data_IF_033027501663
#
_entry.id   IF_033027501663
#
_cell.length_a   1.000
_cell.length_b   1.000
_cell.length_c   1.000
_cell.angle_alpha   90.00
_cell.angle_beta   90.00
_cell.angle_gamma   90.00
#
_symmetry.space_group_name_H-M   'P 1'
#
loop_
_entity.id
_entity.type
_entity.pdbx_description
1 polymer ?
#
# COMPACT_ATOMS: atom_id res chain seq x y z
N UNK A 1 -13.03 -1.83 5.62
CA UNK A 1 -11.96 -0.87 5.55
C UNK A 1 -12.15 0.61 6.56
N UNK A 2 -13.36 0.66 7.43
CA UNK A 2 -13.96 1.65 7.93
C UNK A 2 -12.30 1.64 9.61
N UNK A 3 -12.23 0.13 9.76
CA UNK A 3 -10.66 0.14 10.76
C UNK A 3 -9.47 0.57 9.96
N UNK A 4 -9.15 0.33 8.86
CA UNK A 4 -7.95 0.75 8.39
C UNK A 4 -7.83 2.24 8.24
N UNK A 5 -9.43 2.99 7.61
CA UNK A 5 -9.22 4.79 7.42
C UNK A 5 -9.78 5.40 7.60
N UNK A 6 -11.55 5.01 7.52
CA UNK A 6 -12.63 6.09 7.17
C UNK A 6 -13.00 6.08 8.69
N UNK A 7 -12.77 5.24 9.62
CA UNK A 7 -13.38 5.66 11.23
C UNK A 7 -12.52 6.57 11.88
N UNK A 8 -12.85 7.15 13.30
CA UNK A 8 -12.16 8.11 13.43
C UNK A 8 -11.09 7.04 14.48
N UNK A 9 -9.58 7.76 14.31
CA UNK A 9 -8.32 7.07 14.67
C UNK A 9 -8.47 7.16 16.44
N UNK A 10 -9.46 8.17 17.25
CA UNK A 10 -9.89 8.21 18.73
C UNK A 10 -10.18 7.15 19.51
N UNK A 11 -10.83 6.03 18.92
CA UNK A 11 -11.30 4.93 19.48
C UNK A 11 -10.47 3.68 19.73
N UNK A 12 -10.08 3.43 20.75
CA UNK A 12 -8.80 2.45 21.19
C UNK A 12 -8.68 1.13 20.82
N UNK A 13 -9.87 0.64 19.98
CA UNK A 13 -9.62 -0.77 19.30
C UNK A 13 -9.63 -0.16 17.61
N UNK A 14 -9.68 0.84 17.77
CA UNK A 14 -9.39 1.65 16.14
C UNK A 14 -7.57 1.64 16.41
N UNK A 15 -7.27 2.24 17.23
CA UNK A 15 -6.10 2.57 17.81
C UNK A 15 -5.02 1.70 17.55
N UNK A 16 -5.46 0.65 18.37
CA UNK A 16 -4.88 -0.81 18.64
C UNK A 16 -5.00 -1.71 16.94
N UNK A 17 -5.86 -1.44 16.26
CA UNK A 17 -6.13 -2.37 15.30
C UNK A 17 -5.37 -1.38 14.61
N UNK A 18 -5.07 -0.30 14.08
CA UNK A 18 -4.28 0.25 12.73
C UNK A 18 -2.70 0.12 13.48
N UNK A 19 -2.40 0.10 14.75
CA UNK A 19 -0.61 -0.17 15.49
C UNK A 19 -0.54 -1.35 14.95
N UNK A 20 -1.60 -2.40 15.21
CA UNK A 20 -0.95 -3.84 14.69
C UNK A 20 -0.74 -3.93 12.81
N UNK A 21 -1.57 -3.23 12.32
CA UNK A 21 -1.66 -2.93 10.99
C UNK A 21 0.40 -2.46 10.19
N UNK A 22 0.33 -1.61 11.09
CA UNK A 22 2.04 -1.01 11.11
C UNK A 22 3.04 -2.33 11.76
N UNK A 23 2.94 -2.78 12.71
CA UNK A 23 3.37 -3.55 13.07
C UNK A 23 3.99 -4.95 12.07
N UNK A 24 2.29 -5.58 11.93
CA UNK A 24 2.88 -7.03 10.78
C UNK A 24 3.38 -6.91 9.99
N UNK A 25 3.21 -5.51 8.90
CA UNK A 25 4.00 -5.53 7.76
C UNK A 25 5.45 -5.13 7.83
N UNK A 26 5.76 -5.41 9.07
CA UNK A 26 6.86 -4.58 9.15
C UNK A 26 8.03 -5.75 8.64
N UNK A 27 8.47 -7.48 9.14
CA UNK A 27 8.86 -7.92 8.31
C UNK A 27 9.53 -8.08 6.88
N UNK A 28 8.32 -7.64 6.04
CA UNK A 28 8.10 -7.64 4.89
C UNK A 28 8.90 -6.57 4.60
N UNK A 29 9.24 -5.55 5.30
CA UNK A 29 9.44 -4.17 5.16
C UNK A 29 11.20 -4.53 5.05
N UNK A 30 11.15 -5.00 6.35
CA UNK A 30 12.82 -5.92 6.58
C UNK A 30 13.62 -6.33 5.20
N UNK A 31 12.95 -7.71 4.72
CA UNK A 31 13.61 -8.28 3.66
C UNK A 31 13.66 -7.31 2.23
N UNK A 32 12.68 -6.04 2.34
CA UNK A 32 12.85 -5.40 0.95
C UNK A 32 13.83 -4.09 1.30
N UNK A 33 14.44 -4.06 2.55
CA UNK A 33 15.52 -3.38 3.12
C UNK A 33 17.03 -4.01 3.09
N UNK A 34 17.02 -5.43 2.65
CA UNK A 34 17.61 -6.15 3.47
C UNK A 34 18.45 -6.21 4.51
N UNK A 35 17.53 -5.57 5.26
CA UNK A 35 17.74 -5.79 6.82
C UNK A 35 18.34 -4.92 7.17
N UNK A 36 18.78 -3.93 6.60
CA UNK A 36 19.38 -2.69 6.50
C UNK A 36 19.03 -1.25 7.15
N UNK A 37 18.47 -1.49 8.45
CA UNK A 37 17.98 -0.36 9.58
C UNK A 37 19.14 0.61 9.43
N UNK A 38 20.61 0.60 9.23
CA UNK A 38 21.22 1.97 9.49
C UNK A 38 21.34 2.55 8.40
N UNK A 39 21.32 2.19 6.94
CA UNK A 39 20.60 3.18 5.84
C UNK A 39 19.61 3.19 5.31
N UNK A 40 18.44 3.08 6.48
CA UNK A 40 17.30 3.41 6.13
C UNK A 40 16.23 4.45 6.64
N UNK A 41 15.81 4.95 6.40
CA UNK A 41 14.75 6.53 7.22
C UNK A 41 13.25 5.64 7.08
N UNK A 42 12.75 5.41 8.48
CA UNK A 42 11.23 5.45 8.31
C UNK A 42 10.35 6.64 8.26
N UNK A 43 9.57 6.75 7.41
CA UNK A 43 8.65 7.20 7.37
C UNK A 43 6.99 7.57 7.14
N UNK A 44 6.04 8.39 7.07
CA UNK A 44 4.84 8.21 6.57
C UNK A 44 4.41 9.07 6.00
N UNK A 45 3.19 8.98 5.02
CA UNK A 45 2.46 10.04 4.30
C UNK A 45 1.01 10.52 5.59
N UNK A 46 1.01 11.96 5.80
CA UNK A 46 0.19 12.48 6.66
C UNK A 46 -1.33 12.75 6.14
N UNK A 47 -2.15 12.46 6.84
CA UNK A 47 -2.53 12.34 8.44
C UNK A 47 -3.08 10.90 9.27
N UNK A 48 -3.55 10.26 8.33
CA UNK A 48 -4.00 9.14 9.01
C UNK A 48 -3.11 8.19 8.84
N UNK A 49 -2.23 7.61 8.45
CA UNK A 49 -0.91 6.82 8.23
C UNK A 49 -0.28 6.72 9.79
N UNK A 50 -0.30 7.38 10.65
CA UNK A 50 0.46 8.29 11.76
C UNK A 50 0.62 6.69 12.61
N UNK A 51 -0.86 6.54 13.12
CA UNK A 51 -1.09 5.16 14.14
C UNK A 51 -0.56 4.03 13.76
N UNK A 52 -0.83 3.78 12.20
CA UNK A 52 0.14 2.71 11.75
C UNK A 52 1.60 2.66 11.91
N UNK A 53 2.31 4.05 11.62
CA UNK A 53 3.40 4.57 11.90
C UNK A 53 4.35 4.03 13.06
N UNK A 54 3.32 4.24 14.30
CA UNK A 54 3.72 4.54 15.25
C UNK A 54 3.93 2.90 15.35
N UNK A 55 2.96 1.30 14.86
CA UNK A 55 3.52 0.22 14.85
C UNK A 55 4.46 -0.27 13.86
N UNK A 56 4.71 0.14 13.10
CA UNK A 56 6.13 0.19 12.47
C UNK A 56 7.21 0.58 13.20
N UNK A 57 7.11 1.67 13.41
CA UNK A 57 8.48 1.84 14.53
C UNK A 57 8.41 1.10 15.40
N UNK A 58 7.45 0.53 16.46
CA UNK A 58 7.57 -0.29 17.19
C UNK A 58 8.22 -1.81 17.04
N UNK A 59 7.54 -1.77 16.08
CA UNK A 59 8.21 -3.18 15.38
C UNK A 59 9.88 -3.48 15.04
N UNK A 60 10.29 -2.17 14.57
CA UNK A 60 11.89 -1.89 14.19
C UNK A 60 12.85 -1.50 15.77
N UNK A 61 12.12 -0.59 16.45
CA UNK A 61 12.68 -1.29 18.12
C UNK A 61 12.87 -2.72 18.29
N UNK A 62 11.93 -3.09 18.38
CA UNK A 62 11.67 -4.85 18.84
C UNK A 62 12.68 -5.41 18.48
N UNK A 63 12.74 -5.32 17.02
CA UNK A 63 13.83 -5.86 16.09
C UNK A 63 14.95 -5.46 16.54
N UNK A 64 15.66 -4.21 16.37
CA UNK A 64 16.34 -3.77 16.99
C UNK A 64 17.44 -4.54 18.41
N UNK A 65 15.91 -4.18 19.50
CA UNK A 65 16.51 -4.74 20.84
C UNK A 65 16.80 -6.16 20.45
N UNK A 66 16.35 -6.76 20.06
CA UNK A 66 16.18 -8.24 19.77
C UNK A 66 17.42 -9.13 19.67
N UNK A 67 18.07 -7.71 18.60
CA UNK A 67 19.35 -7.57 17.44
C UNK A 67 20.77 -7.83 18.70
N UNK A 68 20.68 -6.09 19.21
CA UNK A 68 21.68 -5.81 20.60
C UNK A 68 21.57 -7.22 21.81
N UNK A 69 20.52 -7.64 21.78
CA UNK A 69 20.60 -8.74 23.04
C UNK A 69 21.38 -10.30 22.76
N UNK A 70 20.96 -10.42 21.29
CA UNK A 70 22.10 -11.29 20.97
C UNK A 70 23.05 -11.17 20.24
N UNK A 71 23.50 -10.43 20.03
CA UNK A 71 25.02 -9.59 20.09
C UNK A 71 25.83 -9.75 21.42
N UNK A 72 24.91 -9.12 22.64
CA UNK A 72 25.17 -8.93 23.89
C UNK A 72 25.68 -10.75 24.07
N UNK A 73 24.42 -11.61 24.03
CA UNK A 73 24.95 -12.97 24.49
C UNK A 73 25.54 -13.82 23.84
N UNK A 74 26.29 -13.66 22.52
CA UNK A 74 26.86 -14.10 21.20
C UNK A 74 28.36 -14.02 22.16
N UNK A 75 28.87 -12.65 22.43
CA UNK A 75 29.93 -11.29 23.04
C UNK A 75 30.68 -12.58 23.83
N UNK A 76 31.76 -12.19 23.93
CA UNK A 76 32.61 -12.59 24.97
C UNK A 76 32.13 -11.57 26.08
N UNK A 77 31.88 -12.30 27.33
CA UNK A 77 32.19 -11.59 28.66
C UNK A 77 32.79 -10.59 28.73
N UNK A 78 33.85 -9.58 28.06
CA UNK A 78 34.67 -9.03 28.32
C UNK A 78 34.16 -7.65 27.16
N UNK A 79 33.21 -7.68 26.85
CA UNK A 79 32.86 -6.14 26.25
C UNK A 79 33.06 -4.96 26.66
N UNK A 80 33.58 -3.89 26.08
CA UNK A 80 34.11 -2.66 27.22
C UNK A 80 32.84 -1.81 27.28
N UNK A 81 32.88 -1.34 28.29
CA UNK A 81 32.17 0.13 28.29
C UNK A 81 31.34 0.85 26.95
N UNK A 82 32.87 1.33 26.53
CA UNK A 82 32.64 1.75 25.21
C UNK A 82 31.37 0.93 24.05
N UNK A 83 32.43 0.37 23.68
CA UNK A 83 31.44 -0.95 22.55
C UNK A 83 30.29 -1.06 22.94
N UNK A 84 29.65 -1.61 24.14
CA UNK A 84 28.44 -1.45 24.73
C UNK A 84 27.63 -0.69 24.56
N UNK A 85 28.40 1.00 25.20
CA UNK A 85 27.51 1.97 25.06
C UNK A 85 26.88 2.37 23.69
N UNK A 86 27.91 2.04 22.47
CA UNK A 86 28.01 2.31 21.13
C UNK A 86 26.44 1.22 20.65
N UNK A 87 26.74 -0.13 20.71
CA UNK A 87 25.63 -0.78 20.34
C UNK A 87 24.28 -0.64 20.95
N UNK A 88 24.23 0.10 22.30
CA UNK A 88 23.14 0.43 23.33
C UNK A 88 22.18 1.66 22.15
N UNK A 89 23.41 2.50 21.77
CA UNK A 89 23.09 3.83 20.83
C UNK A 89 22.22 3.74 20.19
N UNK A 90 22.55 2.51 19.04
CA UNK A 90 21.90 2.76 17.42
C UNK A 90 20.50 2.64 18.22
N UNK A 91 19.93 3.19 16.89
CA UNK A 91 18.06 3.60 16.65
C UNK A 91 17.77 3.20 15.26
N UNK A 92 16.61 2.82 15.30
CA UNK A 92 15.80 3.36 13.52
C UNK A 92 15.69 4.79 13.56
N UNK A 93 15.92 5.18 12.38
CA UNK A 93 16.00 6.64 12.06
C UNK A 93 14.81 6.87 11.28
N UNK A 94 13.77 7.71 12.39
CA UNK A 94 12.49 7.89 12.59
C UNK A 94 12.52 9.29 11.92
N UNK A 95 11.90 9.44 11.00
CA UNK A 95 11.51 10.69 10.34
C UNK A 95 10.58 11.77 9.93
N UNK A 96 10.22 12.50 10.49
CA UNK A 96 8.69 12.97 9.78
C UNK A 96 9.60 13.77 8.45
N UNK A 97 9.15 13.56 7.18
CA UNK A 97 9.65 13.70 5.47
C UNK A 97 8.79 14.16 4.43
N UNK A 98 7.53 13.48 4.59
CA UNK A 98 5.97 13.78 4.32
C UNK A 98 5.73 15.01 4.74
N UNK A 99 5.52 16.37 4.23
CA UNK A 99 4.62 17.61 4.99
C UNK A 99 3.55 17.75 3.99
N UNK A 100 2.19 18.01 4.75
CA UNK A 100 0.95 18.03 4.06
C UNK A 100 0.62 19.45 4.82
N UNK A 101 0.14 20.47 3.96
CA UNK A 101 -0.52 21.45 4.06
C UNK A 101 -1.89 21.59 3.88
N UNK A 102 -2.23 21.42 4.75
CA UNK A 102 -3.89 21.31 4.96
C UNK A 102 -5.25 22.64 4.73
N UNK A 103 -4.43 23.69 4.35
CA UNK A 103 -4.92 25.11 4.23
C UNK A 103 -5.15 25.42 2.88
N UNK A 104 -4.19 24.40 2.14
CA UNK A 104 -4.53 24.49 0.77
C UNK A 104 -5.62 24.32 -0.16
N UNK A 105 -6.70 23.98 -0.26
CA UNK A 105 -7.96 23.80 -1.26
C UNK A 105 -7.75 24.42 -2.01
N UNK A 106 -7.72 23.91 -3.12
CA UNK A 106 -7.87 23.88 -4.86
C UNK A 106 -8.99 24.76 -5.00
N UNK A 107 -8.85 26.05 -5.13
CA UNK A 107 -10.41 26.73 -5.58
C UNK A 107 -10.07 26.51 -6.99
N UNK A 108 -11.38 26.65 -7.79
CA UNK A 108 -11.43 26.03 -8.98
C UNK A 108 -10.53 26.53 -10.00
N UNK A 109 -9.92 25.31 -10.46
CA UNK A 109 -9.08 25.42 -11.75
C UNK A 109 -9.34 24.62 -12.84
N UNK A 110 -8.81 24.43 -14.03
CA UNK A 110 -9.05 23.25 -15.22
C UNK A 110 -8.81 22.43 -14.62
N UNK A 111 -9.33 21.12 -14.89
CA UNK A 111 -8.19 19.89 -15.08
C UNK A 111 -6.83 19.94 -14.94
N UNK A 112 -5.93 20.47 -15.97
CA UNK A 112 -4.78 20.31 -16.33
C UNK A 112 -3.88 21.07 -14.64
N UNK A 113 -4.61 22.52 -14.33
CA UNK A 113 -4.05 23.27 -13.19
C UNK A 113 -4.29 22.66 -12.52
N UNK A 114 -5.00 21.87 -11.96
CA UNK A 114 -5.43 20.81 -10.73
C UNK A 114 -4.61 19.82 -10.11
N UNK A 115 -3.45 19.46 -11.16
CA UNK A 115 -2.55 18.52 -11.02
C UNK A 115 -1.05 18.97 -10.39
N UNK A 116 -0.90 20.55 -10.81
CA UNK A 116 0.03 21.69 -10.70
C UNK A 116 -0.61 22.23 -9.04
N UNK A 117 -1.56 22.25 -8.72
CA UNK A 117 -1.99 22.87 -7.14
C UNK A 117 -1.66 21.46 -6.36
N UNK A 118 -2.33 20.23 -6.64
CA UNK A 118 -1.80 19.03 -5.79
C UNK A 118 -0.62 18.83 -5.85
N UNK A 119 0.28 18.80 -6.27
CA UNK A 119 1.75 18.85 -6.39
C UNK A 119 2.24 20.22 -5.47
N UNK A 120 1.78 20.89 -4.88
CA UNK A 120 2.24 22.16 -4.12
C UNK A 120 1.36 21.72 -2.26
N UNK A 121 0.48 20.87 -2.40
CA UNK A 121 0.13 20.41 -0.84
C UNK A 121 0.86 19.73 -0.19
N UNK A 122 1.83 19.20 -0.93
CA UNK A 122 3.23 18.53 -0.43
C UNK A 122 4.55 18.69 0.23
N UNK A 123 5.08 19.03 0.93
CA UNK A 123 6.54 19.46 0.70
C UNK A 123 7.59 18.41 1.70
N UNK A 124 8.83 17.85 1.55
CA UNK A 124 9.64 17.70 2.21
C UNK A 124 10.54 18.06 3.39
N UNK A 125 10.79 17.27 4.30
CA UNK A 125 12.13 17.39 4.95
C UNK A 125 13.33 17.06 4.19
N UNK A 126 14.19 18.57 3.98
CA UNK A 126 15.48 18.40 3.24
C UNK A 126 16.73 17.76 4.48
N UNK A 127 17.83 17.22 3.70
CA UNK A 127 18.92 16.97 4.12
C UNK A 127 18.84 15.85 5.23
N UNK A 128 18.06 15.28 5.22
CA UNK A 128 17.74 14.47 6.65
C UNK A 128 18.47 12.94 6.10
N UNK A 129 18.08 13.15 4.71
CA UNK A 129 17.75 11.31 3.56
C UNK A 129 18.94 11.00 2.83
N UNK A 130 19.78 10.57 3.34
CA UNK A 130 21.35 10.64 2.22
C UNK A 130 20.89 9.44 1.05
N UNK A 131 21.83 9.74 -0.25
CA UNK A 131 21.75 9.02 -1.13
C UNK A 131 21.85 7.43 -1.17
N UNK A 132 22.20 6.64 -0.10
CA UNK A 132 22.57 5.78 0.22
C UNK A 132 21.18 5.02 0.83
N UNK A 133 20.90 5.73 1.13
CA UNK A 133 19.04 5.64 2.14
C UNK A 133 17.89 4.59 1.25
N UNK A 134 17.77 3.76 2.15
CA UNK A 134 16.53 3.34 1.50
C UNK A 134 15.32 4.25 2.67
N UNK A 135 14.38 4.75 1.65
CA UNK A 135 13.33 5.66 2.28
C UNK A 135 11.78 5.44 2.33
N UNK A 136 11.13 4.14 3.48
CA UNK A 136 10.76 3.48 3.77
C UNK A 136 9.52 4.41 4.42
N UNK A 137 8.20 4.48 3.82
CA UNK A 137 7.16 5.38 3.89
C UNK A 137 5.88 4.62 3.54
N UNK A 138 5.12 4.60 4.86
CA UNK A 138 4.05 4.07 5.36
C UNK A 138 2.40 5.21 5.11
N UNK A 139 1.77 4.17 4.25
CA UNK A 139 0.38 5.11 4.09
C UNK A 139 -0.83 4.11 4.25
N UNK A 140 -1.68 4.20 4.60
CA UNK A 140 -3.45 3.62 4.59
C UNK A 140 -3.03 2.70 3.87
N UNK A 141 -3.41 3.29 2.39
CA UNK A 141 -4.34 2.39 1.38
C UNK A 141 -3.74 2.88 -0.15
N UNK A 142 -3.29 2.33 -1.13
CA UNK A 142 -3.02 2.77 -1.94
C UNK A 142 -4.26 1.88 -3.53
N UNK A 143 -5.11 3.06 -3.62
CA UNK A 143 -6.88 2.90 -4.47
C UNK A 143 -5.81 3.12 -6.21
N UNK A 144 -6.08 4.62 -6.36
CA UNK A 144 -6.10 4.47 -7.97
C UNK A 144 -4.25 4.67 -8.36
N UNK A 145 -3.44 4.84 -7.55
CA UNK A 145 -1.60 5.49 -7.41
C UNK A 145 -1.57 7.27 -8.23
N UNK A 146 -2.51 7.84 -8.09
CA UNK A 146 -2.32 8.94 -9.09
C UNK A 146 -1.43 9.68 -7.73
N UNK A 147 -2.04 9.91 -6.92
CA UNK A 147 -1.44 10.58 -5.72
C UNK A 147 -0.07 10.16 -5.22
N UNK A 148 0.42 8.99 -5.52
CA UNK A 148 1.73 8.55 -5.21
C UNK A 148 2.41 8.99 -6.61
N UNK A 149 2.13 8.46 -7.25
CA UNK A 149 2.89 8.98 -8.91
C UNK A 149 2.46 10.16 -9.39
N UNK A 150 1.75 11.49 -9.21
CA UNK A 150 2.09 12.74 -9.85
C UNK A 150 2.63 13.81 -8.68
N UNK A 151 2.60 12.93 -7.27
CA UNK A 151 2.57 14.09 -6.11
C UNK A 151 3.80 13.60 -5.08
N UNK A 152 3.29 12.29 -4.01
CA UNK A 152 4.51 12.02 -3.23
C UNK A 152 5.72 11.21 -3.84
N UNK A 153 5.68 10.13 -4.57
CA UNK A 153 6.83 9.70 -5.17
C UNK A 153 8.01 11.23 -5.62
N UNK A 154 7.50 11.85 -6.63
CA UNK A 154 7.89 13.02 -7.67
C UNK A 154 8.57 14.02 -6.27
N UNK A 155 8.00 13.99 -4.91
CA UNK A 155 8.72 14.62 -4.07
C UNK A 155 9.84 14.08 -3.26
N UNK A 156 9.79 12.85 -3.17
CA UNK A 156 10.42 12.43 -2.13
C UNK A 156 12.09 11.78 -3.33
N UNK A 157 11.56 11.55 -4.63
CA UNK A 157 13.27 11.69 -4.87
C UNK A 157 13.82 12.79 -5.10
N UNK A 158 12.81 13.95 -4.69
CA UNK A 158 14.22 14.78 -4.61
C UNK A 158 15.31 15.44 -3.09
N UNK A 159 14.73 14.33 -2.82
CA UNK A 159 15.37 13.92 -1.59
C UNK A 159 16.80 12.94 -1.88
N UNK A 160 16.69 12.29 -3.47
CA UNK A 160 17.60 11.62 -3.74
C UNK A 160 18.11 10.40 -2.92
N UNK A 161 17.50 9.46 -2.24
CA UNK A 161 17.63 8.33 -2.05
C UNK A 161 18.06 7.31 -2.90
N UNK A 162 18.82 5.98 -2.58
CA UNK A 162 18.89 5.24 -3.50
C UNK A 162 17.53 4.32 -3.60
N UNK A 163 16.23 4.32 -2.82
CA UNK A 163 15.20 3.49 -2.77
C UNK A 163 14.09 4.04 -2.40
N UNK A 164 12.97 4.30 -2.83
CA UNK A 164 11.78 4.70 -2.11
C UNK A 164 10.93 3.33 -2.33
N UNK A 165 10.53 2.89 -0.93
CA UNK A 165 9.64 2.02 -0.50
C UNK A 165 8.24 2.49 -0.06
N UNK A 166 7.25 2.50 -0.59
CA UNK A 166 5.67 2.72 -0.15
C UNK A 166 5.29 1.66 0.46
N UNK A 167 4.65 1.51 1.71
CA UNK A 167 4.03 0.67 2.09
C UNK A 167 2.34 0.82 2.96
N UNK A 168 1.34 -0.15 1.97
CA UNK A 168 0.23 0.43 2.63
C UNK A 168 -0.15 -0.65 2.81
N UNK A 169 -0.56 -0.30 4.36
CA UNK A 169 -1.20 -0.83 5.92
C UNK A 169 -2.54 -1.58 5.19
N UNK A 170 -2.64 -1.25 4.08
CA UNK A 170 -4.27 -2.10 3.78
C UNK A 170 -3.51 -3.34 2.66
N UNK A 171 -4.39 -4.77 2.14
CA UNK A 171 -3.91 -5.27 1.29
C UNK A 171 -4.56 -4.23 -0.19
N UNK A 172 -3.91 -5.49 -1.23
CA UNK A 172 -3.85 -4.90 -2.94
C UNK A 172 -6.00 -4.62 -3.16
N UNK A 173 -5.99 -3.71 -3.09
CA UNK A 173 -7.99 -3.06 -3.36
C UNK A 173 -8.01 -4.01 -4.62
N UNK A 174 -8.76 -5.42 -5.06
CA UNK A 174 -8.63 -5.85 -6.38
C UNK A 174 -10.43 -5.58 -6.64
N UNK A 175 -10.75 -5.86 -6.08
CA UNK A 175 -12.47 -5.46 -6.41
C UNK A 175 -13.44 -4.61 -5.97
N UNK A 176 -14.19 -4.17 -6.81
CA UNK A 176 -15.23 -2.76 -6.35
C UNK A 176 -16.22 -3.07 -4.97
N UNK A 177 -16.10 -2.02 -4.40
CA UNK A 177 -17.12 -2.14 -3.51
C UNK A 177 -18.33 -1.77 -3.56
N UNK A 178 -19.43 -2.67 -3.17
CA UNK A 178 -21.19 -2.19 -3.35
C UNK A 178 -22.09 -1.79 -2.15
N UNK A 179 -20.82 -1.81 -1.02
CA UNK A 179 -21.59 -1.85 0.50
C UNK A 179 -21.30 -0.48 0.95
N UNK A 180 -21.49 0.85 0.05
CA UNK A 180 -21.16 2.03 0.72
C UNK A 180 -19.78 3.12 0.68
N UNK A 181 -18.99 2.18 -0.18
CA UNK A 181 -17.86 3.39 -0.25
C UNK A 181 -17.38 2.76 -1.80
N UNK A 182 -17.06 4.51 -1.92
CA UNK A 182 -16.66 4.69 -3.26
C UNK A 182 -15.67 4.24 -4.25
N UNK A 183 -15.67 2.78 -4.57
CA UNK A 183 -14.83 1.78 -4.90
C UNK A 183 -15.04 1.28 -6.41
N UNK A 184 -16.28 1.76 -7.38
CA UNK A 184 -17.15 1.29 -7.97
C UNK A 184 -15.96 0.91 -9.74
N UNK A 185 -15.23 1.13 -9.79
CA UNK A 185 -14.71 1.12 -11.11
C UNK A 185 -13.34 0.28 -10.85
N UNK A 186 -13.04 -1.29 -11.65
CA UNK A 186 -12.22 -1.81 -11.71
C UNK A 186 -11.07 -1.29 -12.39
N UNK A 187 -10.85 -0.75 -13.71
CA UNK A 187 -10.38 0.14 -14.44
C UNK A 187 -9.51 1.48 -13.29
N UNK A 188 -10.13 1.68 -12.24
CA UNK A 188 -9.43 2.38 -11.54
C UNK A 188 -8.34 2.29 -10.38
N UNK A 189 -8.45 0.84 -10.02
CA UNK A 189 -7.55 0.42 -9.23
C UNK A 189 -6.40 0.00 -10.05
N UNK A 190 -4.76 0.40 -9.22
CA UNK A 190 -3.60 0.33 -9.78
C UNK A 190 -3.54 -1.44 -9.67
N UNK A 191 -4.29 -1.83 -9.02
CA UNK A 191 -3.51 -3.43 -8.30
C UNK A 191 -4.06 -3.86 -9.92
N UNK A 192 -5.45 -3.69 -10.67
CA UNK A 192 -6.23 -4.02 -11.68
C UNK A 192 -5.08 -3.72 -12.84
N UNK A 193 -4.90 -2.43 -13.20
CA UNK A 193 -4.22 -1.93 -14.41
C UNK A 193 -2.88 -2.59 -13.73
N UNK A 194 -2.27 -3.09 -13.17
CA UNK A 194 -0.99 -3.63 -12.83
C UNK A 194 -1.04 -5.11 -13.22
N UNK A 195 -2.39 -5.57 -13.04
CA UNK A 195 -2.68 -7.13 -13.64
C UNK A 195 -3.07 -7.37 -15.27
N UNK A 196 -3.14 -5.73 -15.29
CA UNK A 196 -3.90 -6.28 -17.43
C UNK A 196 -2.33 -5.91 -17.98
N UNK A 197 -1.21 -5.18 -17.48
CA UNK A 197 -0.20 -5.26 -17.85
C UNK A 197 0.61 -6.24 -17.72
N UNK A 198 0.44 -7.08 -16.94
CA UNK A 198 1.32 -8.62 -16.33
C UNK A 198 0.56 -9.29 -17.45
N UNK A 199 -0.78 -9.80 -18.03
CA UNK A 199 -1.65 -10.26 -18.59
C UNK A 199 -0.46 -9.76 -20.22
N UNK A 200 -0.63 -8.60 -20.50
CA UNK A 200 0.39 -8.42 -22.22
C UNK A 200 1.10 -8.98 -21.83
N UNK A 201 1.88 -8.22 -20.85
CA UNK A 201 3.45 -8.92 -20.99
C UNK A 201 3.91 -10.04 -21.17
N UNK A 202 2.49 -11.01 -20.55
CA UNK A 202 2.80 -12.65 -20.26
C UNK A 202 2.22 -13.20 -21.91
N UNK A 203 1.95 -12.42 -23.30
CA UNK A 203 0.77 -13.03 -23.96
C UNK A 203 -0.57 -13.80 -23.59
N UNK A 204 -0.83 -13.07 -22.29
CA UNK A 204 -2.45 -13.83 -21.86
C UNK A 204 -3.61 -13.11 -21.50
N UNK A 205 -3.52 -11.86 -22.13
CA UNK A 205 -4.22 -11.28 -22.38
C UNK A 205 -5.67 -11.32 -22.85
N UNK A 206 -6.24 -13.11 -23.68
CA UNK A 206 -6.94 -13.61 -23.90
C UNK A 206 -8.17 -13.89 -22.97
N UNK A 207 -7.56 -14.12 -21.24
CA UNK A 207 -8.23 -14.58 -20.57
C UNK A 207 -9.31 -13.34 -19.85
N UNK A 208 -8.78 -12.17 -20.61
CA UNK A 208 -9.85 -10.58 -20.24
C UNK A 208 -11.31 -10.96 -21.01
N UNK A 209 -11.07 -11.76 -22.32
CA UNK A 209 -12.59 -11.97 -23.27
C UNK A 209 -13.05 -13.59 -22.67
N UNK A 210 -12.07 -14.41 -22.11
CA UNK A 210 -12.88 -15.58 -21.37
C UNK A 210 -13.57 -15.32 -20.23
N UNK A 211 -12.75 -14.46 -19.70
CA UNK A 211 -14.06 -13.87 -18.15
C UNK A 211 -14.88 -13.33 -18.32
N UNK A 212 -15.56 -12.30 -19.56
CA UNK A 212 -16.09 -11.48 -20.20
C UNK A 212 -17.00 -12.52 -20.45
N UNK A 213 -16.87 -13.72 -20.93
CA UNK A 213 -17.79 -14.45 -21.59
C UNK A 213 -18.36 -15.20 -20.38
N UNK A 214 -17.33 -16.13 -19.47
CA UNK A 214 -17.71 -16.15 -18.40
C UNK A 214 -18.95 -15.42 -17.52
N UNK A 215 -19.00 -14.08 -17.39
CA UNK A 215 -19.55 -13.22 -16.66
C UNK A 215 -20.99 -12.72 -17.64
N UNK A 216 -20.73 -12.74 -18.98
CA UNK A 216 -22.34 -12.80 -19.47
C UNK A 216 -22.96 -13.66 -19.74
N UNK A 217 -22.62 -14.98 -19.33
CA UNK A 217 -22.89 -16.64 -19.76
C UNK A 217 -24.13 -16.66 -18.44
N UNK A 218 -23.60 -16.04 -17.47
CA UNK A 218 -24.12 -16.23 -15.96
C UNK A 218 -24.48 -15.11 -15.33
N UNK A 219 -24.99 -14.05 -16.48
CA UNK A 219 -25.73 -12.67 -15.52
C UNK A 219 -26.82 -13.02 -15.00
N UNK A 220 -27.67 -14.07 -15.33
CA UNK A 220 -28.97 -14.24 -14.44
C UNK A 220 -29.20 -15.59 -13.85
N UNK A 221 -27.73 -15.91 -13.38
CA UNK A 221 -27.35 -17.24 -12.67
C UNK A 221 -27.92 -16.84 -11.02
N UNK A 222 -28.94 -17.50 -10.48
CA UNK A 222 -29.55 -17.51 -9.19
C UNK A 222 -28.19 -17.82 -7.95
N UNK A 223 -27.35 -18.08 -8.47
CA UNK A 223 -26.07 -18.27 -7.29
C UNK A 223 -24.54 -17.79 -8.09
N UNK A 224 -24.56 -16.60 -8.76
CA UNK A 224 -23.98 -15.81 -9.01
C UNK A 224 -21.86 -16.05 -8.60
N UNK A 225 -21.11 -16.72 -9.28
CA UNK A 225 -19.87 -16.37 -8.99
C UNK A 225 -19.07 -15.46 -9.06
N UNK A 226 -17.71 -14.73 -8.76
CA UNK A 226 -17.08 -13.85 -8.89
C UNK A 226 -15.99 -14.77 -9.83
N UNK A 227 -16.40 -14.64 -11.49
CA UNK A 227 -14.76 -14.65 -12.21
C UNK A 227 -13.85 -14.01 -12.88
N UNK A 228 -13.99 -12.59 -12.26
CA UNK A 228 -13.09 -11.75 -11.50
C UNK A 228 -12.02 -12.04 -11.22
N UNK A 229 -12.19 -12.85 -9.59
CA UNK A 229 -10.72 -13.78 -9.71
C UNK A 229 -10.08 -14.29 -10.23
N UNK A 230 -10.61 -15.24 -11.27
CA UNK A 230 -9.61 -16.03 -12.46
C UNK A 230 -8.21 -14.65 -13.20
N UNK A 231 -8.70 -13.59 -13.53
CA UNK A 231 -8.14 -12.39 -13.92
C UNK A 231 -6.57 -12.34 -12.85
N UNK A 232 -6.87 -12.26 -11.43
CA UNK A 232 -5.75 -11.95 -10.09
C UNK A 232 -5.26 -13.35 -10.28
N UNK A 233 -5.65 -14.65 -10.16
CA UNK A 233 -5.41 -15.77 -9.87
C UNK A 233 -3.76 -16.64 -10.48
N UNK A 234 -3.69 -15.74 -11.41
CA UNK A 234 -2.34 -16.23 -12.57
C UNK A 234 -0.95 -15.49 -11.91
N UNK A 235 -1.69 -14.73 -11.19
CA UNK A 235 0.10 -13.76 -10.52
C UNK A 235 0.10 -13.80 -9.07
N UNK A 236 1.16 -13.81 -8.21
CA UNK A 236 1.13 -13.34 -6.79
C UNK A 236 1.03 -12.09 -6.74
N UNK A 237 0.69 -11.92 -5.32
CA UNK A 237 0.52 -10.29 -4.88
C UNK A 237 1.91 -9.87 -5.08
N UNK A 238 3.13 -10.28 -4.85
CA UNK A 238 4.19 -9.46 -5.26
C UNK A 238 4.60 -9.44 -6.98
N UNK A 239 3.92 -10.33 -7.53
CA UNK A 239 4.16 -9.78 -8.87
C UNK A 239 3.29 -8.75 -9.39
N UNK A 240 2.46 -8.76 -8.82
CA UNK A 240 1.22 -7.35 -8.63
C UNK A 240 1.81 -5.98 -8.56
N UNK A 241 2.41 -5.89 -7.19
CA UNK A 241 3.45 -4.90 -5.95
C UNK A 241 4.56 -4.77 -7.01
N UNK A 242 4.95 -5.69 -7.38
CA UNK A 242 6.28 -5.26 -8.28
C UNK A 242 6.04 -4.35 -9.47
N UNK A 243 4.72 -4.79 -10.43
CA UNK A 243 4.20 -4.48 -11.54
C UNK A 243 3.50 -2.56 -11.52
N UNK A 244 2.78 -2.50 -9.86
CA UNK A 244 2.66 -1.34 -9.76
C UNK A 244 3.86 -0.39 -9.35
N UNK A 245 5.14 -0.88 -8.77
CA UNK A 245 6.21 -0.49 -8.51
C UNK A 245 6.58 0.15 -9.97
N UNK A 246 6.26 -0.31 -11.00
CA UNK A 246 7.25 0.14 -12.53
C UNK A 246 5.85 0.95 -12.88
N UNK A 247 4.89 0.86 -12.59
CA UNK A 247 3.30 1.88 -13.38
C UNK A 247 3.69 3.69 -12.89
N UNK A 248 4.18 3.16 -11.34
CA UNK A 248 4.06 4.32 -10.18
C UNK A 248 5.74 5.15 -10.66
N UNK A 249 6.79 4.58 -11.28
CA UNK A 249 7.49 5.16 -11.83
C UNK A 249 7.29 6.02 -13.34
N UNK A 250 8.04 7.07 -12.84
CA UNK A 250 8.11 7.77 -13.99
C UNK A 250 9.63 7.94 -14.83
N UNK A 251 9.69 8.34 -15.86
CA UNK A 251 11.24 8.59 -16.58
C UNK A 251 11.65 9.32 -15.69
N UNK A 252 11.43 10.70 -14.79
CA UNK A 252 11.73 11.79 -14.32
C UNK A 252 12.04 10.91 -12.60
N UNK A 253 11.85 10.07 -12.26
CA UNK A 253 12.04 9.64 -10.78
C UNK A 253 13.60 8.85 -10.99
N UNK A 254 14.43 8.86 -10.63
CA UNK A 254 16.11 8.74 -10.34
C UNK A 254 15.81 7.29 -9.29
N UNK A 255 15.37 7.48 -8.14
CA UNK A 255 15.54 6.20 -7.18
C UNK A 255 14.66 4.57 -7.65
N UNK A 256 14.62 3.57 -6.94
CA UNK A 256 14.08 2.78 -7.55
C UNK A 256 13.07 2.64 -6.65
N UNK A 257 11.64 2.18 -7.32
CA UNK A 257 10.57 2.53 -6.62
C UNK A 257 10.21 1.14 -6.44
N UNK A 258 9.56 0.92 -5.00
CA UNK A 258 9.03 -0.51 -4.97
C UNK A 258 7.68 -0.33 -3.95
N UNK A 259 6.53 -1.13 -3.87
CA UNK A 259 5.52 -1.16 -3.32
C UNK A 259 5.46 -2.23 -2.54
N UNK A 260 4.92 -2.47 -1.08
CA UNK A 260 4.72 -3.09 0.07
C UNK A 260 3.25 -2.95 -0.10
N UNK A 261 2.27 -4.18 -0.04
CA UNK A 261 1.02 -4.52 0.27
C UNK A 261 0.91 -5.00 1.71
N UNK A 262 0.30 -4.85 2.89
CA UNK A 262 0.02 -5.80 3.57
C UNK A 262 -0.65 -7.15 3.49
N UNK A 263 -0.73 -8.68 3.96
CA UNK A 263 -1.56 -9.87 3.61
C UNK A 263 -2.53 -9.51 4.20
N UNK A 264 -3.48 -10.35 3.57
CA UNK A 264 -4.52 -10.67 3.68
C UNK A 264 -4.64 -11.33 5.42
N UNK A 265 -4.26 -12.57 6.26
CA UNK A 265 -3.63 -13.12 7.13
C UNK A 265 -3.17 -11.96 7.79
N UNK A 266 -2.20 -11.05 7.85
CA UNK A 266 -1.90 -9.93 8.55
C UNK A 266 -2.92 -9.35 8.64
N UNK A 267 -3.87 -8.84 8.05
CA UNK A 267 -4.66 -7.59 8.45
C UNK A 267 -5.98 -8.63 8.94
N UNK A 268 -6.32 -10.07 9.20
CA UNK A 268 -7.32 -10.61 9.86
C UNK A 268 -6.56 -10.77 11.55
N UNK A 269 -5.37 -11.00 11.45
CA UNK A 269 -4.60 -11.06 12.58
C UNK A 269 -4.28 -9.10 13.02
N UNK A 270 -4.43 -8.30 12.27
CA UNK A 270 -4.86 -6.87 13.20
C UNK A 270 -5.88 -6.60 13.33
N UNK A 271 -7.07 -7.13 12.80
CA UNK A 271 -8.48 -6.78 12.68
C UNK A 271 -9.25 -8.24 13.15
N UNK A 272 -9.33 -8.61 14.14
CA UNK A 272 -9.96 -10.14 14.66
C UNK A 272 -11.43 -10.13 14.32
N UNK A 273 -11.53 -9.18 15.02
CA UNK A 273 -13.55 -8.94 15.22
C UNK A 273 -14.20 -8.02 13.96
N UNK A 274 -13.19 -7.70 12.82
CA UNK A 274 -14.11 -7.60 11.45
C UNK A 274 -13.63 -7.61 10.20
N UNK A 275 -14.17 -9.26 9.92
CA UNK A 275 -13.30 -9.86 8.87
C UNK A 275 -13.96 -9.40 7.83
N UNK A 276 -14.33 -8.50 7.15
CA UNK A 276 -14.81 -7.31 5.91
C UNK A 276 -13.56 -7.60 4.41
N UNK A 277 -13.34 -8.22 3.97
CA UNK A 277 -12.23 -8.68 3.07
C UNK A 277 -12.35 -8.45 1.49
N UNK A 278 -14.09 -8.53 1.34
CA UNK A 278 -14.24 -8.84 -0.54
C UNK A 278 -13.67 -7.73 -1.18
N UNK A 279 -13.34 -6.34 -1.41
CA UNK A 279 -12.85 -5.96 -2.09
C UNK A 279 -11.05 -5.91 -2.00
N UNK A 280 -10.61 -6.56 -1.28
CA UNK A 280 -9.33 -7.80 -1.39
C UNK A 280 -9.18 -9.24 -2.09
N UNK A 281 -10.29 -9.85 -1.59
CA UNK A 281 -10.45 -11.51 -2.08
C UNK A 281 -11.30 -11.76 -2.87
N UNK A 282 -12.03 -10.66 -3.49
CA UNK A 282 -13.16 -11.01 -4.29
C UNK A 282 -14.31 -11.95 -3.38
N UNK A 283 -14.60 -12.10 -2.31
CA UNK A 283 -15.46 -13.36 -1.63
C UNK A 283 -16.23 -12.16 -0.91
N UNK A 284 -17.42 -11.89 -1.78
CA UNK A 284 -18.11 -11.49 -1.38
C UNK A 284 -19.25 -11.81 -0.16
N UNK A 285 -20.07 -10.90 0.38
CA UNK A 285 -20.99 -11.92 1.53
C UNK A 285 -22.17 -11.87 1.27
N UNK A 286 -22.54 -11.25 -0.02
CA UNK A 286 -24.05 -11.56 -0.65
C UNK A 286 -24.01 -12.09 -2.05
N UNK A 287 -25.00 -12.53 -2.77
CA UNK A 287 -25.03 -12.69 -4.50
C UNK A 287 -24.88 -11.46 -4.84
N UNK A 288 -25.33 -10.61 -4.37
CA UNK A 288 -25.28 -8.67 -5.22
C UNK A 288 -24.01 -8.57 -5.39
N UNK A 289 -23.24 -8.88 -4.52
CA UNK A 289 -22.08 -8.44 -4.56
C UNK A 289 -21.16 -9.09 -5.37
N UNK A 290 -21.25 -10.19 -5.63
CA UNK A 290 -21.30 -11.69 -6.94
C UNK A 290 -21.24 -10.72 -8.01
N UNK A 291 -23.06 -10.63 -7.97
CA UNK A 291 -23.42 -9.86 -9.49
C UNK A 291 -22.72 -8.29 -9.59
N UNK A 292 -22.32 -7.73 -8.80
CA UNK A 292 -21.64 -6.01 -9.01
C UNK A 292 -20.82 -6.39 -9.81
N UNK A 293 -19.49 -7.26 -8.49
CA UNK A 293 -18.21 -7.31 -9.53
C UNK A 293 -17.96 -7.56 -10.98
N UNK A 294 -19.06 -8.57 -11.17
CA UNK A 294 -19.27 -9.34 -12.60
C UNK A 294 -19.50 -7.77 -13.45
N UNK A 295 -20.70 -7.55 -12.82
CA UNK A 295 -21.19 -6.13 -13.92
C UNK A 295 -20.26 -5.41 -13.88
N UNK A 296 -19.28 -4.58 -12.57
CA UNK A 296 -18.05 -3.46 -13.13
C UNK A 296 -17.16 -4.32 -14.08
N UNK A 297 -17.01 -5.80 -14.07
CA UNK A 297 -16.33 -6.11 -15.23
C UNK A 297 -16.58 -6.09 -16.27
N UNK A 298 -17.69 -6.58 -17.16
CA UNK A 298 -18.41 -6.23 -17.95
C UNK A 298 -18.26 -4.88 -18.58
N UNK A 299 -18.81 -3.71 -17.57
CA UNK A 299 -18.80 -2.12 -17.80
C UNK A 299 -17.73 -2.28 -18.09
N UNK A 300 -16.29 -2.13 -17.46
CA UNK A 300 -14.60 -2.18 -17.92
C UNK A 300 -14.55 -2.56 -19.61
N UNK A 301 -14.95 -3.58 -19.91
CA UNK A 301 -14.53 -4.32 -21.38
C UNK A 301 -15.69 -3.78 -22.42
N UNK A 302 -16.83 -3.39 -22.05
CA UNK A 302 -17.50 -2.42 -22.68
C UNK A 302 -17.28 -0.97 -23.07
N UNK A 303 -16.31 -0.73 -22.14
CA UNK A 303 -16.01 1.10 -22.22
C UNK A 303 -17.22 1.47 -21.19
N UNK A 304 -17.74 1.32 -21.15
CA UNK A 304 -18.81 1.65 -19.84
C UNK A 304 -18.54 2.61 -18.52
N UNK A 305 -18.83 3.74 -18.39
CA UNK A 305 -18.37 4.37 -17.19
C UNK A 305 -19.63 4.51 -16.01
N UNK A 306 -20.87 3.71 -16.18
CA UNK A 306 -21.80 3.12 -15.15
C UNK A 306 -21.12 2.98 -14.17
N UNK A 307 -22.32 3.04 -12.72
CA UNK A 307 -21.96 2.23 -11.68
C UNK A 307 -22.74 0.59 -11.78
N UNK A 308 -21.87 -0.30 -11.30
CA UNK A 308 -22.53 -1.68 -11.48
C UNK A 308 -23.82 -1.83 -10.65
N UNK A 309 -24.59 -1.03 -9.17
CA UNK A 309 -25.18 -0.99 -8.29
C UNK A 309 -26.01 0.14 -8.71
#
# INVERSE_FOLDING_TARGET
FERIYFSRGSDAAIYKERKNLGKFIFPKVLEHINNDLNNTVFSYIPNTAETSFFGLTEAAEDYLNKHKLDTILKGNKNISAKDLTELLSVRPRIEKIAIKDAKLRTFIADDNSRDDLVAHVYDVTYGVVKPTDNLVIIDDSIVRGTTLKKSIIKILDRLNPKKIIVVSSAPQIRYPDCYGIDMARLEEFIAFKATLELLKDNNQYHIIDEVYQKCKENIDNPDPKNYVKEIYALFTAEQISFKIGELLKTESINAKVEIIFQSIDNLHKAIPDHPGDWYFTGNYPTKGGMRVVNKAFMNFYEGKKERAY
#
